data_IF_247820566315
#
_entry.id   IF_247820566315
#
_cell.length_a   1.000
_cell.length_b   1.000
_cell.length_c   1.000
_cell.angle_alpha   90.00
_cell.angle_beta   90.00
_cell.angle_gamma   90.00
#
_symmetry.space_group_name_H-M   'P 1'
#
loop_
_entity.id
_entity.type
_entity.pdbx_description
1 polymer ?
#
# COMPACT_ATOMS: atom_id res chain seq x y z
N UNK A 1 16.43 -18.28 46.08
CA UNK A 1 15.45 -18.91 46.37
C UNK A 1 14.11 -17.47 45.95
N UNK A 2 12.89 -18.02 45.42
CA UNK A 2 11.97 -16.95 45.62
C UNK A 2 11.73 -15.83 44.46
N UNK A 3 11.11 -15.97 43.31
CA UNK A 3 10.48 -15.36 42.11
C UNK A 3 9.54 -14.52 42.75
N UNK A 4 10.30 -13.20 42.67
CA UNK A 4 8.92 -11.90 42.93
C UNK A 4 8.14 -11.35 41.25
N UNK A 5 7.35 -12.42 40.75
CA UNK A 5 6.29 -12.05 39.82
C UNK A 5 5.06 -12.89 40.36
N UNK A 6 4.45 -11.67 41.23
CA UNK A 6 3.23 -11.79 41.26
C UNK A 6 2.74 -10.23 41.20
N UNK A 7 1.77 -10.00 40.19
CA UNK A 7 1.14 -8.63 39.82
C UNK A 7 0.34 -9.13 38.69
N UNK A 8 -0.44 -9.99 38.37
CA UNK A 8 -2.17 -10.07 37.27
C UNK A 8 -2.49 -11.56 37.56
N UNK A 9 -2.88 -11.40 38.51
CA UNK A 9 -4.18 -12.12 39.17
C UNK A 9 -5.58 -11.84 39.01
N UNK A 10 -6.64 -12.10 38.38
CA UNK A 10 -8.19 -11.85 38.75
C UNK A 10 -8.84 -12.93 38.97
N UNK A 11 -9.60 -12.74 40.07
CA UNK A 11 -10.13 -13.71 41.00
C UNK A 11 -10.99 -15.27 39.86
N UNK A 12 -10.59 -15.47 39.31
CA UNK A 12 -10.57 -16.45 38.08
C UNK A 12 -9.70 -17.85 37.83
N UNK A 13 -8.44 -17.37 38.47
CA UNK A 13 -7.35 -18.40 38.36
C UNK A 13 -6.88 -19.16 36.75
N UNK A 14 -7.61 -18.01 35.84
CA UNK A 14 -7.25 -18.47 34.23
C UNK A 14 -5.92 -17.85 34.11
N UNK A 15 -4.33 -18.42 33.96
CA UNK A 15 -3.53 -18.34 32.86
C UNK A 15 -3.96 -17.96 31.78
N UNK A 16 -3.64 -16.11 30.87
CA UNK A 16 -3.83 -16.13 29.62
C UNK A 16 -2.43 -17.07 29.26
N UNK A 17 -3.23 -18.21 28.54
CA UNK A 17 -2.62 -18.97 27.35
C UNK A 17 -2.65 -17.88 26.37
N UNK A 18 -1.63 -17.72 26.22
CA UNK A 18 -1.08 -17.47 24.49
C UNK A 18 -2.01 -18.59 23.68
N UNK A 19 -2.50 -17.92 23.05
CA UNK A 19 -3.49 -18.64 22.16
C UNK A 19 -2.54 -18.31 20.94
N UNK A 20 -1.35 -19.25 20.52
CA UNK A 20 -0.71 -18.55 19.75
C UNK A 20 -2.10 -19.47 17.87
N UNK A 21 -2.28 -17.69 17.67
CA UNK A 21 -3.11 -17.98 16.43
C UNK A 21 -2.08 -18.09 15.21
N UNK A 22 -2.40 -19.41 14.75
CA UNK A 22 -1.78 -20.18 13.35
C UNK A 22 -2.11 -19.81 12.19
N UNK A 23 -1.51 -19.59 11.04
CA UNK A 23 -1.77 -19.02 10.16
C UNK A 23 -2.21 -19.77 9.12
N UNK A 24 -2.81 -19.34 7.97
CA UNK A 24 -3.22 -19.67 6.37
C UNK A 24 -2.28 -18.76 5.15
N UNK A 25 -1.56 -19.60 4.86
CA UNK A 25 -0.76 -18.90 3.41
C UNK A 25 -1.46 -17.62 2.40
N UNK A 26 -2.93 -18.01 2.43
CA UNK A 26 -3.80 -17.32 1.43
C UNK A 26 -3.76 -15.65 1.67
N UNK A 27 -3.89 -15.17 2.98
CA UNK A 27 -4.75 -14.05 3.52
C UNK A 27 -3.24 -13.24 3.10
N UNK A 28 -2.34 -13.37 3.61
CA UNK A 28 -0.88 -12.31 3.79
C UNK A 28 -1.02 -11.99 2.13
N UNK A 29 -0.68 -13.07 0.97
CA UNK A 29 -0.21 -13.34 -0.63
C UNK A 29 -1.43 -12.59 -1.14
N UNK A 30 -2.88 -12.27 -0.68
CA UNK A 30 -3.75 -12.09 -1.71
C UNK A 30 -3.50 -10.34 -1.11
N UNK A 31 -3.79 -9.86 0.18
CA UNK A 31 -3.28 -8.78 0.59
C UNK A 31 -1.97 -7.65 0.09
N UNK A 32 -0.48 -8.67 -0.26
CA UNK A 32 0.59 -8.13 -0.91
C UNK A 32 -0.43 -7.70 -2.15
N UNK A 33 -0.53 -8.53 -2.68
CA UNK A 33 -0.90 -8.89 -4.21
C UNK A 33 -1.60 -7.11 -4.83
N UNK A 34 -2.75 -7.49 -4.03
CA UNK A 34 -4.01 -6.27 -4.07
C UNK A 34 -3.21 -5.09 -3.99
N UNK A 35 -2.66 -4.91 -3.00
CA UNK A 35 -2.13 -3.56 -2.35
C UNK A 35 -0.73 -3.11 -3.78
N UNK A 36 0.02 -4.45 -3.82
CA UNK A 36 0.63 -3.85 -5.11
C UNK A 36 0.15 -3.80 -6.60
N UNK A 37 -1.07 -4.24 -6.91
CA UNK A 37 -1.54 -3.66 -7.61
C UNK A 37 -2.36 -2.19 -7.60
N UNK A 38 -2.81 -1.40 -6.67
CA UNK A 38 -3.80 -0.70 -6.51
C UNK A 38 -2.43 0.52 -6.60
N UNK A 39 -0.99 0.39 -5.83
CA UNK A 39 0.07 0.96 -5.71
C UNK A 39 0.44 1.07 -7.55
N UNK A 40 0.83 0.15 -7.97
CA UNK A 40 1.00 0.44 -9.29
C UNK A 40 0.02 0.89 -10.20
N UNK A 41 -1.24 1.15 -10.14
CA UNK A 41 -1.95 1.76 -10.64
C UNK A 41 -1.89 2.94 -10.15
N UNK A 42 -1.64 3.81 -9.25
CA UNK A 42 -1.38 4.98 -9.12
C UNK A 42 -0.31 5.28 -9.87
N UNK A 43 0.88 4.57 -9.86
CA UNK A 43 1.95 5.31 -9.87
C UNK A 43 2.04 5.26 -11.55
N UNK A 44 1.41 4.42 -12.16
CA UNK A 44 0.84 4.38 -14.13
C UNK A 44 0.24 5.53 -14.37
N UNK A 45 -1.02 6.06 -12.94
CA UNK A 45 -1.91 7.52 -13.70
C UNK A 45 -0.84 8.72 -13.60
N UNK A 46 0.24 8.44 -12.53
CA UNK A 46 1.32 9.43 -12.46
C UNK A 46 2.13 9.62 -14.09
N UNK A 47 2.66 8.60 -14.00
CA UNK A 47 3.58 8.46 -15.78
C UNK A 47 2.34 9.39 -16.69
N UNK A 48 1.10 8.66 -17.09
CA UNK A 48 0.11 9.59 -17.43
C UNK A 48 -0.09 10.75 -17.73
N UNK A 49 -0.59 11.30 -16.53
CA UNK A 49 -0.62 12.94 -16.45
C UNK A 49 1.12 13.43 -16.34
N UNK A 50 2.50 12.86 -16.28
CA UNK A 50 3.80 13.12 -16.91
C UNK A 50 3.95 13.35 -18.32
N UNK A 51 3.16 12.57 -18.84
CA UNK A 51 3.20 12.92 -20.65
C UNK A 51 2.17 13.26 -21.12
N UNK A 52 1.36 13.71 -19.92
CA UNK A 52 -0.20 14.67 -21.26
C UNK A 52 0.44 16.39 -20.99
N UNK A 53 1.49 16.43 -19.56
CA UNK A 53 2.44 17.53 -18.90
C UNK A 53 3.13 17.52 -20.24
N UNK A 54 4.14 16.81 -20.56
CA UNK A 54 5.16 16.98 -21.51
C UNK A 54 4.67 17.51 -22.86
N UNK A 55 3.58 17.01 -23.42
CA UNK A 55 2.85 17.05 -24.73
C UNK A 55 2.14 18.40 -24.49
N UNK A 56 1.46 18.69 -23.30
CA UNK A 56 0.98 20.02 -23.70
C UNK A 56 2.21 21.22 -23.14
N UNK A 57 3.86 21.14 -22.47
CA UNK A 57 4.06 22.04 -22.26
C UNK A 57 4.69 21.76 -23.93
N UNK A 58 5.14 20.75 -25.04
CA UNK A 58 5.60 21.23 -26.23
C UNK A 58 4.82 21.64 -27.11
N UNK A 59 3.31 21.46 -27.00
CA UNK A 59 2.25 22.56 -27.75
C UNK A 59 2.50 24.13 -27.67
N UNK A 60 2.92 24.08 -26.15
CA UNK A 60 3.30 25.90 -25.43
C UNK A 60 3.83 26.20 -26.29
N UNK A 61 5.80 25.68 -26.19
CA UNK A 61 6.94 26.03 -26.90
C UNK A 61 6.66 26.26 -28.39
N UNK A 62 5.79 25.42 -29.29
CA UNK A 62 5.54 25.19 -30.39
C UNK A 62 5.02 26.47 -30.86
N UNK A 63 3.92 27.15 -30.11
CA UNK A 63 3.27 28.48 -30.59
C UNK A 63 3.81 29.44 -30.32
N UNK A 64 4.62 29.44 -29.40
CA UNK A 64 5.85 30.36 -29.13
C UNK A 64 7.04 30.37 -30.00
N UNK A 65 7.18 29.69 -30.87
CA UNK A 65 8.22 29.42 -31.97
C UNK A 65 7.64 30.73 -32.98
N UNK A 66 7.05 31.07 -33.28
CA UNK A 66 6.79 32.70 -33.93
C UNK A 66 7.43 33.65 -33.58
N UNK A 67 7.17 33.64 -32.31
CA UNK A 67 7.28 34.89 -31.28
C UNK A 67 8.76 34.75 -30.78
N UNK A 68 9.64 33.74 -30.65
CA UNK A 68 10.50 33.76 -29.88
C UNK A 68 11.65 33.44 -30.52
N UNK A 69 12.78 33.77 -30.25
CA UNK A 69 14.08 32.96 -31.36
C UNK A 69 14.42 31.17 -30.62
N UNK A 70 15.10 31.03 -30.96
CA UNK A 70 15.32 29.11 -31.52
C UNK A 70 15.90 29.27 -29.35
N UNK A 71 17.04 30.19 -28.91
CA UNK A 71 17.22 30.33 -28.06
C UNK A 71 17.02 30.45 -26.65
N UNK A 72 15.76 31.23 -26.92
CA UNK A 72 14.45 31.52 -25.99
C UNK A 72 13.66 30.60 -25.68
N UNK A 73 13.56 29.97 -26.82
CA UNK A 73 12.80 28.57 -26.93
C UNK A 73 13.21 27.53 -26.06
N UNK A 74 14.63 27.44 -26.29
CA UNK A 74 15.40 26.55 -25.37
C UNK A 74 15.61 26.53 -23.80
N UNK A 75 15.73 27.76 -23.71
CA UNK A 75 16.03 28.76 -21.95
C UNK A 75 14.39 28.08 -21.67
N UNK A 76 13.21 28.43 -22.27
CA UNK A 76 11.94 27.99 -21.93
C UNK A 76 11.36 26.46 -21.47
N UNK A 77 12.71 25.40 -22.25
CA UNK A 77 12.37 24.32 -22.45
C UNK A 77 12.45 23.61 -20.72
N UNK A 78 12.33 23.60 -19.89
CA UNK A 78 12.19 22.99 -18.69
C UNK A 78 11.99 21.54 -18.36
N UNK A 79 10.91 21.15 -19.21
CA UNK A 79 10.62 20.18 -19.31
C UNK A 79 11.30 19.10 -20.93
N UNK A 80 12.29 19.70 -20.95
CA UNK A 80 13.02 18.89 -21.82
C UNK A 80 13.55 17.25 -21.97
N UNK A 81 13.98 16.39 -22.61
CA UNK A 81 13.79 14.79 -22.57
C UNK A 81 14.58 14.14 -21.26
N UNK A 82 15.75 15.07 -20.85
CA UNK A 82 16.57 15.07 -20.20
C UNK A 82 16.28 14.92 -18.71
N UNK A 83 15.28 15.91 -18.09
CA UNK A 83 14.20 16.42 -16.70
C UNK A 83 12.97 15.20 -17.23
N UNK A 84 12.20 15.07 -18.34
CA UNK A 84 11.22 14.21 -18.14
C UNK A 84 11.39 12.84 -17.65
N UNK A 85 12.98 12.47 -18.32
CA UNK A 85 13.43 11.13 -17.83
C UNK A 85 13.59 10.80 -16.76
N UNK A 86 14.45 11.91 -15.72
CA UNK A 86 14.46 12.01 -14.78
C UNK A 86 13.06 11.89 -13.59
N UNK A 87 12.07 12.55 -14.10
CA UNK A 87 10.98 12.76 -13.50
C UNK A 87 10.73 11.45 -13.16
N UNK A 88 10.44 10.78 -14.46
CA UNK A 88 9.82 9.41 -15.13
C UNK A 88 10.42 8.11 -14.04
N UNK A 89 11.67 8.66 -14.06
CA UNK A 89 12.57 7.23 -13.42
C UNK A 89 12.48 7.44 -11.78
N UNK A 90 12.39 8.88 -11.35
CA UNK A 90 11.62 9.04 -9.61
C UNK A 90 10.30 8.29 -9.57
N UNK A 91 9.33 8.23 -10.34
CA UNK A 91 7.68 8.19 -10.40
C UNK A 91 8.40 6.54 -10.23
N UNK A 92 8.94 5.85 -10.73
CA UNK A 92 9.11 4.36 -11.16
C UNK A 92 10.05 4.00 -9.62
N UNK A 93 10.81 4.37 -9.55
CA UNK A 93 12.17 3.99 -7.90
C UNK A 93 10.69 4.49 -6.63
N UNK A 94 9.90 5.39 -6.52
CA UNK A 94 9.06 5.83 -5.48
C UNK A 94 8.15 4.79 -5.43
N UNK A 95 8.09 4.24 -6.17
CA UNK A 95 6.65 3.43 -6.55
C UNK A 95 7.09 1.84 -6.15
N UNK A 96 8.28 1.85 -6.20
CA UNK A 96 8.77 0.32 -6.30
C UNK A 96 9.65 0.23 -4.75
N UNK A 97 10.11 1.37 -4.00
CA UNK A 97 10.48 1.69 -2.57
C UNK A 97 9.08 1.23 -1.68
N UNK A 98 7.71 2.02 -2.53
CA UNK A 98 6.65 1.93 -1.41
C UNK A 98 6.29 1.03 -1.53
N UNK A 99 5.94 -0.02 -2.83
CA UNK A 99 6.13 -1.26 -2.65
C UNK A 99 6.76 -2.57 -1.45
N UNK A 100 8.26 -2.14 -1.70
CA UNK A 100 9.30 -2.69 -0.69
C UNK A 100 8.71 -2.51 0.62
N UNK A 101 8.56 -1.26 1.14
CA UNK A 101 7.94 -0.56 2.54
C UNK A 101 6.99 -1.65 2.94
N UNK A 102 6.09 -1.18 2.08
CA UNK A 102 4.63 -1.63 2.37
C UNK A 102 4.66 -3.49 2.99
N UNK A 103 5.71 -4.11 2.40
CA UNK A 103 5.48 -5.59 2.31
C UNK A 103 6.65 -5.78 3.73
N UNK A 104 7.54 -4.91 3.94
CA UNK A 104 8.18 -5.02 4.80
C UNK A 104 7.25 -4.64 6.68
N UNK A 105 6.83 -3.38 6.49
CA UNK A 105 5.67 -3.48 7.15
C UNK A 105 4.63 -4.25 7.68
N UNK A 106 4.09 -5.00 6.31
CA UNK A 106 3.53 -6.19 7.02
C UNK A 106 3.68 -7.48 7.48
N UNK A 107 4.88 -7.65 6.84
CA UNK A 107 5.28 -8.43 7.86
C UNK A 107 5.24 -8.42 9.63
N UNK A 108 5.53 -7.28 9.85
CA UNK A 108 5.44 -7.08 11.07
C UNK A 108 3.97 -7.42 11.93
N UNK A 109 2.63 -8.19 11.02
CA UNK A 109 1.40 -8.39 11.38
C UNK A 109 1.04 -9.79 11.40
N UNK A 110 0.35 -10.03 12.48
CA UNK A 110 -0.57 -11.84 12.01
C UNK A 110 -1.64 -10.89 11.81
N UNK A 111 -1.98 -11.29 10.28
CA UNK A 111 -3.24 -10.58 9.42
C UNK A 111 -4.82 -12.21 9.38
N UNK A 112 -5.75 -11.88 10.12
CA UNK A 112 -6.41 -12.97 9.62
C UNK A 112 -7.86 -12.60 9.15
N UNK A 113 -8.64 -12.94 8.73
CA UNK A 113 -10.10 -13.07 7.67
C UNK A 113 -10.85 -13.34 9.17
N UNK A 114 -11.83 -11.85 9.15
CA UNK A 114 -13.08 -12.42 10.07
C UNK A 114 -13.77 -13.65 9.33
N UNK A 115 -13.67 -14.68 9.82
CA UNK A 115 -14.34 -15.60 10.21
C UNK A 115 -15.89 -15.04 11.17
N UNK A 116 -16.94 -15.01 10.11
CA UNK A 116 -18.68 -14.77 10.08
C UNK A 116 -18.70 -16.17 10.53
N UNK A 117 -18.24 -16.64 11.48
CA UNK A 117 -19.34 -17.99 12.15
C UNK A 117 -20.42 -17.16 12.46
N UNK A 118 -20.95 -17.21 11.45
CA UNK A 118 -22.47 -16.97 12.00
C UNK A 118 -23.08 -17.96 12.87
N UNK A 119 -23.53 -17.81 14.59
CA UNK A 119 -24.19 -18.17 15.03
C UNK A 119 -26.04 -18.93 14.72
N UNK A 120 -25.23 -20.15 14.06
CA UNK A 120 -26.79 -21.03 13.53
C UNK A 120 -25.98 -22.41 14.21
N UNK A 121 -26.58 -22.50 15.30
CA UNK A 121 -26.79 -23.67 16.46
C UNK A 121 -27.12 -23.39 17.58
N UNK A 122 -28.57 -22.90 18.51
CA UNK A 122 -28.82 -23.27 20.12
C UNK A 122 -29.74 -24.43 19.73
N UNK A 123 -29.51 -25.64 19.82
CA UNK A 123 -30.45 -27.09 19.86
C UNK A 123 -31.59 -26.72 20.87
N UNK A 124 -32.85 -26.82 19.98
CA UNK A 124 -33.69 -26.38 21.00
C UNK A 124 -33.91 -27.33 22.11
N UNK A 125 -33.81 -27.55 23.51
CA UNK A 125 -34.25 -28.30 24.44
C UNK A 125 -35.21 -28.51 24.47
N UNK A 126 -36.00 -30.02 24.01
CA UNK A 126 -36.98 -30.51 24.41
C UNK A 126 -37.06 -30.51 25.80
N UNK A 127 -38.20 -29.74 25.96
CA UNK A 127 -39.14 -30.11 27.35
C UNK A 127 -39.70 -31.28 27.42
N UNK A 128 -40.24 -32.58 27.97
CA UNK A 128 -41.42 -33.23 27.69
C UNK A 128 -42.23 -32.53 28.96
N UNK A 129 -43.65 -32.67 29.31
CA UNK A 129 -44.31 -33.08 29.85
C UNK A 129 -45.21 -34.15 29.58
#
# INVERSE_FOLDING_TARGET
>A
MGDEKDKLRNKHGKLHEHIPFEFTAKSDVFLKAESKRIITKLFKCYLNNLEDLRYQHQVALDRLKNDLSPEQIEVLNYLDFHRYSMIRKRVLDNGNETIRDLYNFLENFDINEKNNTSEQNKPQKEKGD
#
